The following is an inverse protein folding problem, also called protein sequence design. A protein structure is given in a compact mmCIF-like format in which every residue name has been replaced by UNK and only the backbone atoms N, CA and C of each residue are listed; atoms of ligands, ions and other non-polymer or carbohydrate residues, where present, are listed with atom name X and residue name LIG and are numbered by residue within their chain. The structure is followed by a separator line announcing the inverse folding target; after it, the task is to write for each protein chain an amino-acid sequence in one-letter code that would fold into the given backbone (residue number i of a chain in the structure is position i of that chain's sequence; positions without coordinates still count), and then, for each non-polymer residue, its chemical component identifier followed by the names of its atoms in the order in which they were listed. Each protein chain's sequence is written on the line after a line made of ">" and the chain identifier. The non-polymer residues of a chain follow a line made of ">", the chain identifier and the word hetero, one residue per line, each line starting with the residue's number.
data_IF_791136477883
#
_entry.id   IF_791136477883
#
_cell.length_a   1.000
_cell.length_b   1.000
_cell.length_c   1.000
_cell.angle_alpha   90.00
_cell.angle_beta   90.00
_cell.angle_gamma   90.00
#
_symmetry.space_group_name_H-M   'P 1'
#
loop_
_entity.id
_entity.type
_entity.pdbx_description
1 polymer ?
#
# COMPACT_ATOMS: atom_id res chain seq x y z
N UNK A 1 57.79 -10.96 -53.77
CA UNK A 1 57.06 -12.30 -53.19
C UNK A 1 56.58 -11.21 -52.38
N UNK A 2 55.44 -12.27 -51.24
CA UNK A 2 54.29 -11.92 -50.87
C UNK A 2 53.12 -10.73 -50.88
N UNK A 3 52.52 -10.69 -50.36
CA UNK A 3 51.04 -10.73 -49.63
C UNK A 3 50.91 -9.65 -49.00
N UNK A 4 50.55 -8.46 -48.77
CA UNK A 4 48.80 -9.12 -48.11
C UNK A 4 48.15 -7.75 -47.79
N UNK A 5 46.94 -7.82 -47.97
CA UNK A 5 45.49 -6.86 -48.13
C UNK A 5 45.60 -6.45 -46.25
N UNK A 6 44.64 -5.20 -45.80
CA UNK A 6 44.26 -5.19 -44.74
C UNK A 6 43.35 -3.80 -45.01
N UNK A 7 42.07 -3.95 -45.13
CA UNK A 7 41.02 -4.10 -43.93
C UNK A 7 40.91 -2.53 -42.75
N UNK A 8 40.10 -1.13 -43.12
CA UNK A 8 38.98 -0.79 -41.99
C UNK A 8 38.16 -1.81 -41.27
N UNK A 9 38.49 -1.56 -39.81
CA UNK A 9 36.98 -1.27 -39.40
C UNK A 9 37.26 -0.48 -38.15
N UNK A 10 36.81 0.48 -37.23
CA UNK A 10 35.38 0.71 -37.21
C UNK A 10 34.90 2.20 -36.75
N UNK A 11 33.61 2.63 -37.11
CA UNK A 11 33.14 3.68 -36.13
C UNK A 11 31.53 3.12 -35.08
N UNK A 12 32.82 3.45 -33.86
CA UNK A 12 31.55 2.91 -32.69
C UNK A 12 30.30 3.97 -32.30
N UNK A 13 29.49 3.39 -33.33
CA UNK A 13 28.21 4.11 -33.37
C UNK A 13 27.82 3.54 -31.58
N UNK A 14 27.54 4.71 -30.89
CA UNK A 14 26.76 4.36 -29.46
C UNK A 14 25.05 4.13 -29.87
N UNK A 15 24.75 3.43 -29.97
CA UNK A 15 23.58 3.21 -29.95
C UNK A 15 23.04 3.30 -28.62
N UNK A 16 22.24 4.93 -27.88
CA UNK A 16 21.51 4.64 -26.95
C UNK A 16 20.29 4.42 -27.17
N UNK A 17 19.81 3.18 -27.09
CA UNK A 17 18.89 2.30 -27.28
C UNK A 17 17.37 2.72 -25.93
N UNK A 18 16.79 4.05 -26.06
CA UNK A 18 16.14 4.51 -25.68
C UNK A 18 14.93 3.20 -25.45
N UNK A 19 14.59 2.54 -24.77
CA UNK A 19 13.87 1.15 -24.75
C UNK A 19 12.46 1.90 -24.45
N UNK A 20 11.65 2.14 -25.39
CA UNK A 20 9.95 2.47 -25.10
C UNK A 20 9.67 1.43 -24.50
N UNK A 21 9.30 1.39 -23.57
CA UNK A 21 8.54 0.39 -22.50
C UNK A 21 7.44 0.62 -22.75
N UNK A 22 6.54 -0.33 -24.02
CA UNK A 22 4.94 -0.10 -24.25
C UNK A 22 4.04 -0.73 -23.12
N UNK A 23 4.48 -1.52 -22.41
CA UNK A 23 3.75 -1.94 -21.48
C UNK A 23 4.25 -3.23 -20.95
N UNK A 24 4.87 -3.03 -19.42
CA UNK A 24 5.55 -3.66 -18.22
C UNK A 24 4.88 -3.88 -17.77
N UNK A 25 4.69 -5.04 -16.84
CA UNK A 25 4.01 -6.07 -16.24
C UNK A 25 5.27 -5.78 -14.95
N UNK A 26 5.22 -5.00 -13.29
CA UNK A 26 6.03 -5.46 -12.67
C UNK A 26 5.16 -5.53 -11.07
N UNK A 27 6.12 -5.23 -9.70
CA UNK A 27 5.52 -6.22 -8.76
C UNK A 27 6.34 -4.91 -7.30
N UNK A 28 5.33 -5.00 -6.66
CA UNK A 28 6.12 -4.02 -5.54
C UNK A 28 5.31 -4.82 -4.04
N UNK A 29 6.55 -4.71 -3.32
CA UNK A 29 5.90 -5.38 -1.96
C UNK A 29 5.30 -4.47 -0.82
N UNK A 30 3.99 -4.66 -0.20
CA UNK A 30 3.69 -3.56 0.62
C UNK A 30 3.85 -4.02 2.27
N UNK A 31 4.15 -3.09 2.94
CA UNK A 31 4.57 -3.10 4.32
C UNK A 31 3.62 -2.46 4.80
N UNK A 32 2.79 -2.72 6.10
CA UNK A 32 2.09 -1.94 6.86
C UNK A 32 2.47 -1.36 8.01
N UNK A 33 2.78 -0.14 8.50
CA UNK A 33 3.37 0.48 10.13
C UNK A 33 2.26 0.56 10.59
N UNK A 34 1.61 0.19 11.95
CA UNK A 34 1.14 0.64 12.49
C UNK A 34 1.64 2.04 13.60
N UNK A 35 1.68 3.30 13.43
CA UNK A 35 1.63 4.53 14.00
C UNK A 35 0.27 5.26 14.74
N UNK A 36 -0.74 4.72 15.06
CA UNK A 36 -1.61 5.06 15.64
C UNK A 36 -1.16 4.87 17.36
N UNK A 37 -0.37 4.41 17.57
CA UNK A 37 0.16 4.57 19.06
C UNK A 37 -0.85 2.98 20.11
N UNK A 38 -1.67 2.67 18.92
CA UNK A 38 -2.90 1.92 19.73
C UNK A 38 -3.11 0.51 18.55
N UNK A 39 -3.48 -0.78 19.79
CA UNK A 39 -3.84 -2.10 18.84
C UNK A 39 -4.83 -1.82 17.83
N UNK A 40 -4.57 -2.56 16.11
CA UNK A 40 -5.52 -2.13 15.37
C UNK A 40 -5.84 -3.39 14.61
N UNK A 41 -6.85 -3.78 14.18
CA UNK A 41 -7.13 -4.22 12.76
C UNK A 41 -7.15 -3.99 11.85
N UNK A 42 -6.16 -4.19 10.72
CA UNK A 42 -6.12 -3.23 9.44
C UNK A 42 -6.57 -4.41 8.42
N UNK A 43 -6.68 -4.00 7.41
CA UNK A 43 -7.37 -4.41 5.92
C UNK A 43 -7.06 -3.90 4.60
N UNK A 44 -5.75 -4.41 3.63
CA UNK A 44 -5.20 -3.75 2.56
C UNK A 44 -6.26 -3.98 1.18
N UNK A 45 -6.94 -3.41 0.66
CA UNK A 45 -7.29 -3.82 -0.77
C UNK A 45 -6.24 -2.66 -1.64
N UNK A 46 -6.06 -3.41 -2.70
CA UNK A 46 -4.86 -2.70 -3.80
C UNK A 46 -5.91 -3.41 -4.95
N UNK A 47 -6.18 -2.48 -6.26
CA UNK A 47 -6.54 -2.92 -7.47
C UNK A 47 -6.31 -1.70 -8.78
N UNK A 48 -5.13 -2.41 -9.16
CA UNK A 48 -4.90 -1.63 -10.63
C UNK A 48 -6.02 -1.66 -11.90
N UNK A 49 -6.25 -0.82 -12.30
CA UNK A 49 -7.30 -0.37 -13.10
C UNK A 49 -7.46 -1.54 -14.34
N UNK A 50 -8.76 -2.10 -14.51
CA UNK A 50 -8.79 -3.38 -15.22
C UNK A 50 -8.59 -4.63 -15.04
N UNK A 51 -7.94 -4.79 -13.46
CA UNK A 51 -7.73 -5.88 -12.81
C UNK A 51 -8.67 -6.28 -11.44
N UNK A 52 -8.86 -7.66 -10.93
CA UNK A 52 -9.55 -7.94 -9.88
C UNK A 52 -8.60 -7.28 -8.52
N UNK A 53 -9.37 -7.07 -7.65
CA UNK A 53 -8.35 -6.50 -6.13
C UNK A 53 -8.04 -7.64 -5.26
N UNK A 54 -6.36 -7.09 -4.99
CA UNK A 54 -5.90 -7.51 -4.27
C UNK A 54 -6.29 -7.58 -2.86
N UNK A 55 -6.36 -8.25 -1.62
CA UNK A 55 -6.65 -8.04 -0.40
C UNK A 55 -6.23 -8.71 0.25
N UNK A 56 -5.31 -8.45 1.63
CA UNK A 56 -4.40 -8.89 2.76
C UNK A 56 -5.41 -9.56 3.52
N UNK A 57 -6.81 -10.07 3.88
CA UNK A 57 -7.32 -10.27 4.70
C UNK A 57 -7.06 -9.25 6.02
N UNK A 58 -7.96 -9.61 6.85
CA UNK A 58 -7.51 -8.86 8.54
C UNK A 58 -6.34 -8.98 9.40
N UNK A 59 -5.60 -8.57 9.41
CA UNK A 59 -4.03 -8.80 9.96
C UNK A 59 -3.97 -7.55 11.14
N UNK A 60 -3.78 -8.46 12.63
CA UNK A 60 -3.72 -7.76 14.09
C UNK A 60 -2.72 -6.91 13.93
N UNK A 61 -2.34 -5.89 14.40
CA UNK A 61 -0.83 -4.99 14.85
C UNK A 61 -1.25 -4.53 16.24
N UNK A 62 0.11 -4.76 17.46
CA UNK A 62 0.19 -4.01 18.52
C UNK A 62 0.59 -2.43 17.74
N UNK A 63 1.05 -1.92 18.72
CA UNK A 63 1.66 0.12 18.57
C UNK A 63 2.70 -0.46 18.30
N UNK A 64 3.10 -0.02 17.04
CA UNK A 64 4.78 -0.13 16.41
C UNK A 64 4.87 -1.30 15.75
N UNK A 65 3.60 -2.13 15.00
CA UNK A 65 4.43 -3.19 14.92
C UNK A 65 4.26 -3.01 13.04
N UNK A 66 5.11 -3.56 12.21
CA UNK A 66 5.56 -3.31 11.05
C UNK A 66 5.65 -4.98 10.27
N UNK A 67 4.78 -5.23 8.92
CA UNK A 67 4.26 -6.57 8.76
C UNK A 67 4.11 -6.19 7.44
N UNK A 68 4.47 -7.48 6.36
CA UNK A 68 4.13 -7.34 5.36
C UNK A 68 3.00 -7.83 4.80
N UNK A 69 1.68 -7.03 4.25
CA UNK A 69 0.59 -7.31 3.85
C UNK A 69 0.04 -7.95 2.28
N UNK A 70 1.37 -7.73 1.42
CA UNK A 70 1.57 -8.15 -0.10
C UNK A 70 2.59 -8.71 -0.12
N UNK A 71 3.48 -9.75 -0.57
CA UNK A 71 4.45 -10.21 -1.02
C UNK A 71 4.79 -9.78 -1.93
N UNK A 72 3.70 -9.33 -3.11
CA UNK A 72 3.66 -8.14 -4.17
C UNK A 72 2.37 -8.13 -4.94
N UNK A 73 2.20 -6.82 -5.08
CA UNK A 73 0.99 -6.66 -5.81
C UNK A 73 1.15 -6.27 -7.09
N UNK A 74 0.49 -6.45 -8.19
CA UNK A 74 0.73 -6.42 -9.58
C UNK A 74 0.22 -4.93 -10.11
N UNK A 75 0.81 -4.88 -11.07
CA UNK A 75 0.89 -3.36 -11.62
C UNK A 75 1.82 -3.01 -13.01
N UNK A 76 0.70 -2.14 -13.79
CA UNK A 76 1.64 -2.09 -15.02
C UNK A 76 2.42 -0.64 -15.29
N UNK A 77 3.49 -0.83 -16.00
CA UNK A 77 3.89 0.67 -16.44
C UNK A 77 4.28 0.82 -17.88
N UNK A 78 4.34 2.28 -18.72
CA UNK A 78 4.85 2.26 -19.68
C UNK A 78 4.25 3.83 -20.20
N UNK A 79 4.76 4.09 -21.72
CA UNK A 79 4.16 5.08 -22.16
C UNK A 79 2.27 4.50 -22.61
N UNK A 80 2.13 3.16 -22.70
CA UNK A 80 0.87 3.01 -23.32
C UNK A 80 -0.33 2.66 -22.06
N UNK A 81 0.41 2.66 -21.05
CA UNK A 81 -0.27 2.84 -19.66
C UNK A 81 -1.12 3.55 -19.74
N UNK A 82 -2.81 2.86 -19.41
CA UNK A 82 -3.85 4.62 -18.92
C UNK A 82 -4.12 4.06 -17.25
N UNK A 83 -3.87 3.02 -17.16
CA UNK A 83 -4.07 2.35 -15.41
C UNK A 83 -3.75 3.02 -14.47
N UNK A 84 -4.34 2.96 -13.11
CA UNK A 84 -3.76 3.38 -11.83
C UNK A 84 -3.94 2.79 -10.88
N UNK A 85 -2.87 3.20 -9.78
CA UNK A 85 -2.89 1.72 -8.92
C UNK A 85 -4.40 2.82 -7.57
N UNK A 86 -4.75 2.16 -6.96
CA UNK A 86 -5.90 2.37 -6.46
C UNK A 86 -6.48 1.72 -4.97
N UNK A 87 -6.31 2.49 -3.85
CA UNK A 87 -5.98 1.65 -2.69
C UNK A 87 -7.07 1.75 -1.86
N UNK A 88 -7.77 1.10 -1.03
CA UNK A 88 -8.38 1.10 0.40
C UNK A 88 -7.51 0.84 1.16
N UNK A 89 -7.55 1.14 2.65
CA UNK A 89 -6.97 1.28 4.21
C UNK A 89 -8.12 1.32 4.96
N UNK A 90 -8.85 -0.36 5.57
CA UNK A 90 -9.98 -0.08 6.62
C UNK A 90 -9.04 -0.51 7.91
N UNK A 91 -9.68 0.09 8.84
CA UNK A 91 -9.27 -0.49 10.29
C UNK A 91 -10.33 -0.55 11.27
N UNK A 92 -9.99 -1.13 12.25
CA UNK A 92 -10.77 -1.32 13.50
C UNK A 92 -9.76 -1.28 14.90
N UNK A 93 -9.99 -0.33 15.92
CA UNK A 93 -9.40 0.00 16.92
C UNK A 93 -9.52 -0.81 18.06
N UNK A 94 -8.71 -1.63 18.44
CA UNK A 94 -8.97 -3.06 19.46
C UNK A 94 -8.64 -2.00 20.79
N UNK A 95 -9.52 -1.62 21.61
CA UNK A 95 -9.58 -1.55 23.00
C UNK A 95 -8.98 -2.34 23.79
N UNK A 96 -8.05 -2.35 24.43
CA UNK A 96 -7.74 -3.41 25.85
C UNK A 96 -8.21 -3.15 26.79
N UNK A 97 -9.17 -3.54 27.38
CA UNK A 97 -9.84 -4.03 28.93
C UNK A 97 -9.51 -5.17 29.59
N UNK A 98 -8.74 -4.52 30.57
CA UNK A 98 -8.08 -5.32 31.90
C UNK A 98 -9.03 -4.51 33.21
N UNK A 99 -8.80 -6.09 34.13
CA UNK A 99 -9.60 -6.05 35.20
C UNK A 99 -9.65 -7.61 35.60
N UNK A 100 -9.58 -7.54 36.93
CA UNK A 100 -10.72 -8.89 37.64
C UNK A 100 -12.02 -8.17 38.21
N UNK A 101 -13.38 -8.62 37.79
CA UNK A 101 -14.36 -8.04 38.28
C UNK A 101 -15.26 -9.15 39.38
N UNK A 102 -15.16 -9.40 40.59
CA UNK A 102 -16.09 -10.17 41.32
C UNK A 102 -17.42 -10.00 41.87
N UNK A 103 -18.32 -10.38 41.71
CA UNK A 103 -19.92 -10.24 41.93
C UNK A 103 -20.21 -10.26 40.08
N UNK A 104 -19.30 -10.42 39.17
CA UNK A 104 -20.33 -9.33 37.79
C UNK A 104 -20.55 -11.18 36.83
N UNK A 105 -21.72 -10.37 35.67
CA UNK A 105 -22.07 -11.53 35.15
C UNK A 105 -20.72 -12.33 33.94
N UNK A 106 -19.90 -11.03 33.87
CA UNK A 106 -18.79 -11.63 33.12
C UNK A 106 -17.28 -12.05 34.14
N UNK A 107 -16.76 -12.81 34.32
CA UNK A 107 -15.38 -13.25 34.64
C UNK A 107 -14.60 -13.94 33.96
N UNK A 108 -13.63 -13.03 33.84
CA UNK A 108 -12.32 -12.90 33.02
C UNK A 108 -11.09 -12.83 33.59
N UNK A 109 -9.72 -13.53 33.54
CA UNK A 109 -8.11 -13.24 33.60
C UNK A 109 -7.87 -13.18 32.65
N UNK A 110 -6.80 -12.06 32.55
CA UNK A 110 -5.66 -10.75 31.49
C UNK A 110 -6.56 -10.04 30.76
N UNK A 111 -6.66 -9.93 29.69
CA UNK A 111 -7.24 -8.98 29.01
C UNK A 111 -8.34 -9.47 27.78
N UNK A 112 -9.38 -8.24 27.55
CA UNK A 112 -10.11 -8.63 26.28
C UNK A 112 -10.20 -6.90 25.69
N UNK A 113 -9.48 -7.48 24.40
CA UNK A 113 -10.31 -6.76 22.91
C UNK A 113 -11.36 -6.53 22.63
N UNK A 114 -11.65 -5.04 23.07
CA UNK A 114 -13.19 -4.97 21.90
C UNK A 114 -12.40 -4.23 20.80
N UNK A 115 -13.60 -4.82 19.69
CA UNK A 115 -13.54 -4.18 18.49
C UNK A 115 -14.17 -2.62 18.65
N UNK A 116 -13.73 -1.58 18.09
CA UNK A 116 -13.95 0.16 18.05
C UNK A 116 -14.57 0.39 16.87
N UNK A 117 -15.24 1.41 16.33
CA UNK A 117 -15.49 1.73 15.44
C UNK A 117 -14.65 1.46 13.92
N UNK A 118 -15.42 1.48 12.58
CA UNK A 118 -14.72 1.13 11.96
C UNK A 118 -14.16 2.24 11.46
N UNK A 119 -12.47 2.02 11.05
CA UNK A 119 -11.93 3.66 10.50
C UNK A 119 -11.33 2.88 8.53
N UNK A 120 -11.52 3.80 8.07
CA UNK A 120 -11.27 3.58 6.59
C UNK A 120 -10.30 5.00 6.16
N UNK A 121 -9.82 4.78 4.79
CA UNK A 121 -8.82 5.78 4.03
C UNK A 121 -9.98 6.69 3.56
N UNK A 122 -10.01 7.72 3.35
CA UNK A 122 -10.55 8.82 2.53
C UNK A 122 -10.27 8.52 1.13
N UNK A 123 -11.35 9.15 0.09
CA UNK A 123 -10.75 9.15 -1.01
C UNK A 123 -11.53 10.57 -1.35
N UNK A 124 -10.91 11.09 -3.22
CA UNK A 124 -11.48 12.21 -3.18
C UNK A 124 -13.11 12.07 -3.83
N UNK A 125 -13.55 13.56 -3.82
CA UNK A 125 -14.90 13.44 -4.70
C UNK A 125 -14.98 12.70 -5.49
N UNK A 126 -16.21 12.28 -5.56
CA UNK A 126 -16.84 11.32 -6.83
C UNK A 126 -15.79 10.10 -7.56
N UNK A 127 -14.80 9.39 -6.43
CA UNK A 127 -13.72 8.29 -6.39
C UNK A 127 -14.62 7.88 -4.88
N UNK A 128 -13.75 6.35 -5.11
CA UNK A 128 -14.10 5.34 -3.71
C UNK A 128 -13.30 5.41 -3.07
N UNK A 129 -11.95 5.17 -4.08
CA UNK A 129 -10.39 4.59 -3.50
C UNK A 129 -9.43 5.79 -3.40
N UNK A 130 -8.17 5.63 -2.71
CA UNK A 130 -7.59 6.25 -2.69
C UNK A 130 -6.47 6.31 -3.95
N UNK A 131 -6.22 6.86 -4.83
CA UNK A 131 -5.48 6.32 -5.73
C UNK A 131 -3.54 7.05 -5.18
N UNK A 132 -2.54 6.10 -5.19
CA UNK A 132 -1.13 6.27 -5.25
C UNK A 132 -0.48 5.52 -6.44
N UNK A 133 0.38 6.31 -7.39
CA UNK A 133 0.92 5.64 -8.34
C UNK A 133 2.11 4.78 -7.99
N UNK A 134 1.94 3.54 -8.37
CA UNK A 134 3.60 2.78 -8.44
C UNK A 134 4.15 3.06 -9.66
N UNK A 135 5.53 3.06 -10.38
CA UNK A 135 5.72 2.78 -11.00
C UNK A 135 7.50 2.30 -11.16
N UNK A 136 8.20 2.09 -12.23
CA UNK A 136 9.40 1.99 -12.76
C UNK A 136 10.30 1.38 -11.41
N UNK A 137 10.69 2.77 -10.68
CA UNK A 137 11.20 2.99 -9.79
C UNK A 137 11.00 2.01 -8.39
N UNK A 138 9.99 1.82 -8.04
CA UNK A 138 9.23 0.66 -7.23
C UNK A 138 9.37 -0.45 -7.30
N UNK A 139 9.52 -1.27 -8.54
CA UNK A 139 9.62 -2.44 -8.65
C UNK A 139 10.59 -3.61 -8.01
N UNK A 140 10.27 -4.28 -7.71
CA UNK A 140 10.67 -5.53 -6.68
C UNK A 140 11.23 -4.76 -5.52
N UNK A 141 10.47 -3.45 -5.08
CA UNK A 141 10.84 -2.76 -3.98
C UNK A 141 9.53 -2.54 -2.76
N UNK A 142 9.61 -2.21 -1.64
CA UNK A 142 8.77 -1.86 -0.93
C UNK A 142 8.32 -0.35 -1.11
N UNK A 143 6.76 -0.76 -0.79
CA UNK A 143 6.50 0.44 -0.40
C UNK A 143 5.92 0.09 1.02
N UNK A 144 5.53 1.50 1.53
CA UNK A 144 5.41 0.95 2.95
C UNK A 144 3.84 2.06 3.27
N UNK A 145 3.20 2.10 3.96
CA UNK A 145 1.95 2.38 4.53
C UNK A 145 2.41 2.35 5.63
N UNK A 146 1.87 4.07 6.38
CA UNK A 146 2.39 3.97 7.98
C UNK A 146 0.85 4.69 7.90
N UNK A 147 0.12 4.12 8.70
CA UNK A 147 -1.34 4.38 9.50
C UNK A 147 -1.22 5.54 10.87
N UNK A 148 -1.36 6.00 11.00
CA UNK A 148 -1.93 7.44 12.24
C UNK A 148 -3.05 7.39 12.43
N UNK A 149 -3.01 7.90 13.60
CA UNK A 149 -4.80 8.04 14.00
C UNK A 149 -5.94 8.87 13.39
N UNK A 150 -4.91 9.76 12.39
CA UNK A 150 -6.22 10.42 11.83
C UNK A 150 -5.34 10.68 10.14
N UNK A 151 -4.55 9.73 9.91
CA UNK A 151 -4.12 9.93 8.32
C UNK A 151 -3.19 8.86 8.38
N UNK A 152 -3.24 8.13 6.91
CA UNK A 152 -2.25 7.58 6.30
C UNK A 152 -1.24 8.20 5.21
N UNK A 153 -0.54 7.27 5.35
CA UNK A 153 1.29 7.98 3.98
C UNK A 153 1.56 6.69 3.66
N UNK A 154 1.32 6.71 2.14
CA UNK A 154 1.76 5.85 1.50
C UNK A 154 2.90 6.08 0.66
N UNK A 155 4.07 5.42 0.94
CA UNK A 155 5.56 5.89 1.27
C UNK A 155 6.28 5.08 -0.04
N UNK A 156 6.59 5.17 -1.24
CA UNK A 156 7.07 4.21 -2.38
C UNK A 156 8.41 5.05 -3.16
N UNK A 157 9.67 4.02 -3.59
CA UNK A 157 10.82 5.18 -4.07
C UNK A 157 10.22 5.96 -4.98
N UNK A 158 9.39 5.89 -5.29
CA UNK A 158 8.83 6.78 -6.82
C UNK A 158 8.26 7.88 -6.10
N UNK A 159 7.62 8.39 -4.94
CA UNK A 159 6.81 9.29 -4.01
C UNK A 159 6.12 8.58 -2.66
N UNK A 160 5.68 9.32 -2.30
CA UNK A 160 4.80 10.11 -0.83
C UNK A 160 3.21 10.61 -1.54
N UNK A 161 2.30 9.84 -0.77
CA UNK A 161 1.15 10.27 -0.91
C UNK A 161 0.29 10.29 0.41
N UNK A 162 -0.59 11.45 0.99
CA UNK A 162 -1.29 11.11 2.29
C UNK A 162 -2.78 11.18 1.89
N UNK A 163 -3.48 10.52 2.80
CA UNK A 163 -4.81 10.64 2.82
C UNK A 163 -5.26 10.72 4.48
N UNK A 164 -6.91 11.05 4.67
CA UNK A 164 -7.17 10.92 6.04
C UNK A 164 -7.39 9.80 6.22
N UNK A 165 -7.57 9.71 7.70
CA UNK A 165 -8.19 7.97 8.56
C UNK A 165 -9.08 8.44 9.40
N UNK A 166 -10.33 8.22 9.07
CA UNK A 166 -11.53 8.70 9.68
C UNK A 166 -12.68 7.56 9.85
N UNK A 167 -12.80 7.13 11.35
CA UNK A 167 -14.52 6.92 11.45
C UNK A 167 -15.21 6.63 10.14
N UNK A 168 -15.53 5.41 10.17
CA UNK A 168 -16.81 5.61 8.98
C UNK A 168 -18.11 6.80 9.21
N UNK A 169 -18.02 6.32 11.16
CA UNK A 169 -19.61 7.61 11.18
C UNK A 169 -18.91 9.36 10.95
N UNK A 170 -17.71 9.16 11.38
CA UNK A 170 -16.81 10.76 11.10
C UNK A 170 -17.16 11.30 9.88
N UNK A 171 -16.92 10.18 9.02
CA UNK A 171 -16.79 10.40 7.71
C UNK A 171 -18.23 10.47 7.26
N UNK A 172 -19.47 10.23 7.42
CA UNK A 172 -20.33 10.38 6.85
C UNK A 172 -21.47 11.81 7.18
N UNK A 173 -20.79 11.69 8.87
CA UNK A 173 -21.14 13.17 9.44
C UNK A 173 -20.82 14.15 8.84
N UNK A 174 -19.90 14.19 7.45
CA UNK A 174 -19.41 15.28 6.72
C UNK A 174 -19.51 15.56 5.29
N UNK A 175 -20.91 14.92 5.08
CA UNK A 175 -21.15 15.03 3.71
C UNK A 175 -22.91 15.30 3.84
N UNK A 176 -23.23 15.59 4.79
CA UNK A 176 -24.61 16.35 5.21
C UNK A 176 -24.27 17.87 5.49
#
# INVERSE_FOLDING_TARGET
>A
MRFFTGFLPIFLLLTVAHLTEGLTRRKARIVLENRTGSYFKFQVLHQYTGKGTDDSGWIEFAPGDSKEVFAGVSYNTGFMTTGVDNWIIHGKQLHKVSGSVDGGLIKFDGHVFIEGLPYRSYHGFGAEWKKHMLNSKDDGKTTVIKVYQSTIEFISPSGKSSTRFDTVADSAGRIM
#
